data_IF_419807546566
#
_entry.id   IF_419807546566
#
_cell.length_a   1.000
_cell.length_b   1.000
_cell.length_c   1.000
_cell.angle_alpha   90.00
_cell.angle_beta   90.00
_cell.angle_gamma   90.00
#
_symmetry.space_group_name_H-M   'P 1'
#
loop_
_entity.id
_entity.type
_entity.pdbx_description
1 polymer ?
#
# COMPACT_ATOMS: atom_id res chain seq x y z
N UNK A 1 -4.63 13.71 3.17
CA UNK A 1 -3.77 13.37 2.97
C UNK A 1 -2.55 14.60 2.63
N UNK A 2 -1.90 14.73 1.37
CA UNK A 2 -1.70 14.89 0.81
C UNK A 2 -1.81 16.99 1.30
N UNK A 3 -3.31 17.62 1.20
CA UNK A 3 -3.25 18.70 2.04
C UNK A 3 -2.66 19.27 3.28
N UNK A 4 -2.63 17.74 4.13
CA UNK A 4 -2.38 17.57 5.46
C UNK A 4 -0.92 17.82 5.74
N UNK A 5 0.25 17.26 4.58
CA UNK A 5 1.33 16.89 4.51
C UNK A 5 1.60 15.98 4.60
N UNK A 6 0.82 14.68 5.42
CA UNK A 6 1.46 13.52 5.82
C UNK A 6 2.38 12.90 5.45
N UNK A 7 2.68 13.02 3.54
CA UNK A 7 3.55 11.95 2.92
C UNK A 7 5.04 13.06 2.94
N UNK A 8 5.10 14.27 3.32
CA UNK A 8 6.25 15.01 3.56
C UNK A 8 7.49 14.18 3.83
N UNK A 9 7.57 13.62 4.80
CA UNK A 9 8.75 12.55 5.53
C UNK A 9 8.97 11.12 4.18
N UNK A 10 7.95 11.37 3.63
CA UNK A 10 8.53 9.79 3.00
C UNK A 10 8.63 10.02 1.45
N UNK A 11 8.24 11.37 0.85
CA UNK A 11 8.60 11.85 0.09
C UNK A 11 10.01 12.72 -0.17
N UNK A 12 10.83 11.98 -1.36
CA UNK A 12 12.10 11.95 -1.75
C UNK A 12 12.00 13.47 -3.01
N UNK A 13 12.19 14.23 -2.88
CA UNK A 13 12.17 15.57 -3.93
C UNK A 13 13.53 15.03 -5.33
N UNK A 14 12.77 15.13 -6.44
CA UNK A 14 13.57 14.83 -7.34
C UNK A 14 13.85 15.91 -8.19
N UNK A 15 14.82 16.27 -8.22
CA UNK A 15 15.64 17.42 -9.79
C UNK A 15 15.38 16.38 -10.64
N UNK A 16 14.40 16.98 -11.63
CA UNK A 16 14.11 16.82 -13.58
C UNK A 16 14.80 17.61 -14.25
N UNK A 17 16.17 17.28 -14.87
CA UNK A 17 16.45 18.22 -15.88
C UNK A 17 15.42 17.93 -17.10
N UNK A 18 15.06 18.78 -17.51
CA UNK A 18 14.11 19.24 -18.92
C UNK A 18 15.29 19.92 -19.86
N UNK A 19 15.02 19.57 -21.39
CA UNK A 19 16.02 20.09 -22.10
C UNK A 19 16.36 22.36 -22.02
N UNK A 20 15.27 22.47 -21.34
CA UNK A 20 15.15 24.44 -20.92
C UNK A 20 15.97 24.31 -19.58
N UNK A 21 15.23 23.73 -18.64
CA UNK A 21 15.17 23.68 -16.89
C UNK A 21 15.49 22.64 -16.25
N UNK A 22 15.68 22.97 -14.79
CA UNK A 22 15.48 22.13 -13.92
C UNK A 22 14.35 22.18 -13.23
N UNK A 23 13.02 21.16 -12.60
CA UNK A 23 12.00 20.97 -12.51
C UNK A 23 12.33 20.48 -11.22
N UNK A 24 11.82 21.01 -10.17
CA UNK A 24 11.72 19.99 -8.65
C UNK A 24 10.52 19.02 -8.67
N UNK A 25 10.30 17.81 -8.66
CA UNK A 25 9.32 17.26 -8.88
C UNK A 25 9.01 16.62 -6.97
N UNK A 26 8.00 17.38 -6.61
CA UNK A 26 7.65 17.23 -5.06
C UNK A 26 6.18 16.92 -4.92
N UNK A 27 5.29 16.63 -5.60
CA UNK A 27 4.32 16.01 -5.78
C UNK A 27 3.39 15.01 -7.06
N UNK A 28 2.86 14.01 -6.14
CA UNK A 28 2.12 13.29 -7.10
C UNK A 28 1.42 13.69 -7.76
N UNK A 29 1.52 13.94 -8.93
CA UNK A 29 0.58 14.17 -10.01
C UNK A 29 -0.89 13.18 -10.58
N UNK A 30 -0.65 12.10 -10.03
CA UNK A 30 -1.64 10.96 -10.02
C UNK A 30 -3.26 11.67 -9.33
N UNK A 31 -3.31 12.01 -8.10
CA UNK A 31 -4.36 12.42 -6.97
C UNK A 31 -5.19 13.59 -7.64
N UNK A 32 -6.86 13.11 -7.69
CA UNK A 32 -7.51 13.99 -8.71
C UNK A 32 -8.27 14.26 -7.48
N UNK A 33 -8.39 16.25 -7.70
CA UNK A 33 -9.04 16.68 -6.57
C UNK A 33 -10.87 16.94 -7.33
N UNK A 34 -11.54 17.17 -6.15
CA UNK A 34 -12.77 17.59 -6.55
C UNK A 34 -13.65 16.59 -7.08
N UNK A 35 -13.29 15.07 -7.48
CA UNK A 35 -13.99 14.00 -7.17
C UNK A 35 -14.90 13.45 -6.47
N UNK A 36 -16.23 13.63 -7.18
CA UNK A 36 -17.61 12.87 -6.33
C UNK A 36 -18.40 11.59 -6.63
N UNK A 37 -19.56 11.20 -6.04
CA UNK A 37 -19.99 10.32 -6.41
C UNK A 37 -20.45 10.45 -7.81
N UNK A 38 -21.00 11.67 -8.44
CA UNK A 38 -21.73 11.67 -9.58
C UNK A 38 -21.14 11.58 -10.73
N UNK A 39 -19.98 12.15 -10.77
CA UNK A 39 -18.73 12.12 -11.92
C UNK A 39 -18.30 10.77 -11.63
N UNK A 40 -18.16 10.27 -10.58
CA UNK A 40 -17.70 8.96 -10.33
C UNK A 40 -18.58 7.44 -11.32
N UNK A 41 -20.06 8.06 -10.79
CA UNK A 41 -21.37 7.08 -10.94
C UNK A 41 -21.51 7.32 -13.02
N UNK A 42 -21.07 8.55 -13.54
CA UNK A 42 -20.86 8.63 -14.92
C UNK A 42 -20.01 7.43 -15.87
N UNK A 43 -18.96 7.17 -14.72
CA UNK A 43 -17.75 6.39 -15.84
C UNK A 43 -18.50 5.32 -16.24
N UNK A 44 -18.18 4.62 -17.47
CA UNK A 44 -18.18 2.91 -18.17
C UNK A 44 -17.36 2.15 -17.42
N UNK A 45 -17.72 0.99 -17.20
CA UNK A 45 -17.44 0.05 -17.09
C UNK A 45 -16.04 -0.47 -18.15
N UNK A 46 -14.92 -0.73 -17.64
CA UNK A 46 -13.80 -1.41 -18.65
C UNK A 46 -13.51 -2.70 -18.97
N UNK A 47 -13.89 -3.34 -18.28
CA UNK A 47 -13.71 -5.13 -18.65
C UNK A 47 -14.93 -5.76 -19.11
N UNK A 48 -16.17 -5.64 -18.50
CA UNK A 48 -17.19 -5.94 -18.88
C UNK A 48 -18.14 -5.09 -19.42
N UNK A 49 -18.83 -5.28 -20.11
CA UNK A 49 -20.32 -4.60 -20.72
C UNK A 49 -21.28 -4.09 -19.71
N UNK A 50 -21.43 -4.98 -19.06
CA UNK A 50 -22.48 -4.72 -17.51
C UNK A 50 -21.74 -4.78 -16.36
N UNK A 51 -20.62 -4.20 -16.34
CA UNK A 51 -19.28 -4.80 -15.05
C UNK A 51 -19.27 -3.42 -14.27
N UNK A 52 -18.52 -3.33 -12.81
CA UNK A 52 -18.62 -2.63 -11.86
C UNK A 52 -17.40 -2.00 -11.81
N UNK A 53 -16.36 -2.51 -12.46
CA UNK A 53 -15.02 -1.96 -13.18
C UNK A 53 -14.87 -0.85 -13.76
N UNK A 54 -14.38 0.01 -12.75
CA UNK A 54 -14.29 1.68 -13.94
C UNK A 54 -13.05 2.56 -13.67
N UNK A 55 -12.22 3.34 -14.91
CA UNK A 55 -11.45 4.28 -14.37
C UNK A 55 -11.44 5.02 -12.84
N UNK A 56 -12.79 5.09 -12.16
CA UNK A 56 -12.68 5.93 -10.96
C UNK A 56 -12.77 4.79 -9.62
N UNK A 57 -12.69 3.51 -9.92
CA UNK A 57 -12.54 2.37 -8.55
C UNK A 57 -11.44 1.64 -9.05
N UNK A 58 -10.37 1.61 -10.09
CA UNK A 58 -9.13 1.07 -10.22
C UNK A 58 -7.89 1.73 -10.25
N UNK A 59 -7.00 1.24 -9.73
CA UNK A 59 -5.56 1.94 -9.60
C UNK A 59 -5.37 2.25 -11.35
N UNK A 60 -4.57 3.45 -11.23
CA UNK A 60 -4.05 3.78 -12.31
C UNK A 60 -2.66 2.76 -13.07
N UNK A 61 -2.35 2.98 -13.91
CA UNK A 61 -0.71 2.20 -14.44
C UNK A 61 0.20 3.67 -14.23
N UNK A 62 1.21 3.54 -13.52
CA UNK A 62 1.96 4.59 -12.58
C UNK A 62 3.43 4.41 -12.73
N UNK A 63 4.17 5.34 -13.13
CA UNK A 63 5.57 5.56 -12.83
C UNK A 63 5.98 5.82 -11.47
N UNK A 64 6.66 4.89 -11.36
CA UNK A 64 7.29 5.23 -9.56
C UNK A 64 8.45 4.05 -9.02
N UNK A 65 8.89 4.63 -8.21
CA UNK A 65 10.18 4.45 -6.92
C UNK A 65 9.93 4.25 -5.19
N UNK A 66 10.41 3.16 -4.88
CA UNK A 66 10.01 3.42 -3.33
C UNK A 66 11.41 2.35 -2.77
N UNK A 67 12.47 3.15 -1.95
CA UNK A 67 13.23 2.35 -1.23
C UNK A 67 13.44 1.76 0.08
N UNK A 68 13.61 1.25 0.42
CA UNK A 68 13.71 0.69 2.02
C UNK A 68 15.12 -0.01 2.33
N UNK A 69 16.02 0.34 3.29
CA UNK A 69 16.98 -0.26 4.17
C UNK A 69 16.86 -1.37 4.67
N UNK A 70 17.40 -2.66 5.11
CA UNK A 70 17.46 -3.48 5.27
C UNK A 70 18.55 -4.03 5.86
N UNK A 71 18.86 -4.86 7.20
CA UNK A 71 20.08 -4.94 7.96
C UNK A 71 19.43 -5.93 9.19
N UNK A 72 20.52 -6.26 9.57
CA UNK A 72 20.09 -7.20 10.87
C UNK A 72 20.60 -6.18 12.15
N UNK A 73 20.01 -6.44 13.10
CA UNK A 73 19.63 -5.59 14.79
C UNK A 73 21.15 -5.09 15.02
N UNK A 74 21.70 -6.36 14.71
CA UNK A 74 23.70 -6.62 15.00
C UNK A 74 24.04 -5.20 14.18
N UNK A 75 23.83 -5.33 12.92
CA UNK A 75 24.48 -3.82 12.18
C UNK A 75 23.87 -2.61 12.14
N UNK A 76 22.58 -2.55 12.70
CA UNK A 76 22.24 -1.06 13.09
C UNK A 76 22.41 -0.80 14.51
N UNK A 77 22.70 -1.94 15.30
CA UNK A 77 23.32 -1.03 16.84
C UNK A 77 25.15 -0.95 16.30
N UNK A 78 25.79 -1.95 15.22
CA UNK A 78 27.16 -1.38 15.70
C UNK A 78 27.26 -0.04 15.12
N UNK A 79 26.86 0.40 13.87
CA UNK A 79 26.78 1.33 13.31
C UNK A 79 25.79 2.42 13.65
N UNK A 80 25.31 2.49 14.51
CA UNK A 80 24.23 3.28 15.57
C UNK A 80 23.28 4.11 14.52
N UNK A 81 22.64 2.89 14.02
CA UNK A 81 21.39 3.37 12.81
C UNK A 81 20.04 3.02 13.72
N UNK A 82 19.41 4.63 13.37
CA UNK A 82 18.06 4.27 13.89
C UNK A 82 17.45 3.47 13.27
N UNK A 83 16.83 1.94 13.83
CA UNK A 83 15.47 1.36 13.64
C UNK A 83 14.62 1.90 13.43
N UNK A 84 13.69 1.81 12.52
CA UNK A 84 12.48 2.09 12.38
C UNK A 84 11.28 1.29 12.48
N UNK A 85 11.39 0.02 11.98
CA UNK A 85 10.54 -1.13 12.13
C UNK A 85 11.10 -2.08 12.43
N UNK A 86 11.19 -3.52 13.16
CA UNK A 86 11.67 -4.56 12.95
C UNK A 86 10.18 -5.74 12.02
N UNK A 87 10.91 -6.48 10.88
CA UNK A 87 10.18 -7.33 10.07
C UNK A 87 9.58 -8.35 11.12
N UNK A 88 8.77 -9.25 11.24
CA UNK A 88 8.27 -9.99 12.19
C UNK A 88 8.20 -10.98 11.62
N UNK A 89 7.61 -11.40 10.31
CA UNK A 89 7.27 -12.17 9.06
C UNK A 89 6.81 -12.11 8.51
N UNK A 90 6.36 -12.98 6.99
CA UNK A 90 6.44 -12.30 5.78
C UNK A 90 5.71 -13.49 5.18
N UNK A 91 4.58 -13.70 4.20
CA UNK A 91 4.21 -15.07 3.52
C UNK A 91 3.37 -14.81 2.54
N UNK A 92 4.05 -15.71 1.18
CA UNK A 92 3.63 -15.53 -0.13
C UNK A 92 2.13 -16.86 -0.25
N UNK A 93 1.12 -16.58 -0.94
CA UNK A 93 0.42 -17.40 -1.31
C UNK A 93 -0.57 -17.67 -2.94
N UNK A 94 -0.53 -18.58 -2.73
CA UNK A 94 -1.56 -18.86 -4.55
C UNK A 94 -2.95 -19.23 -3.77
N UNK A 95 -3.72 -18.28 -5.34
CA UNK A 95 -4.91 -18.29 -5.12
C UNK A 95 -5.32 -18.62 -6.82
N UNK A 96 -6.48 -19.01 -6.94
CA UNK A 96 -7.51 -19.55 -8.55
C UNK A 96 -6.69 -17.77 -8.99
N UNK A 97 -6.58 -17.74 -10.18
CA UNK A 97 -5.57 -17.24 -11.54
C UNK A 97 -7.18 -15.97 -11.75
N UNK A 98 -7.80 -16.57 -11.60
CA UNK A 98 -9.59 -16.18 -12.10
C UNK A 98 -10.31 -14.69 -11.20
N UNK A 99 -9.52 -15.24 -9.87
CA UNK A 99 -9.53 -14.79 -8.43
C UNK A 99 -8.32 -14.08 -7.89
N UNK A 100 -7.43 -13.98 -8.95
CA UNK A 100 -5.84 -13.18 -8.07
C UNK A 100 -6.17 -12.03 -7.51
N UNK A 101 -7.41 -11.09 -6.91
CA UNK A 101 -7.29 -9.75 -6.37
C UNK A 101 -7.52 -10.71 -4.54
N UNK A 102 -7.70 -11.66 -4.26
CA UNK A 102 -8.23 -12.53 -3.23
C UNK A 102 -6.59 -13.12 -2.81
N UNK A 103 -5.72 -12.88 -3.19
CA UNK A 103 -4.21 -13.35 -2.85
C UNK A 103 -3.66 -12.36 -1.56
N UNK A 104 -4.11 -11.31 -1.39
CA UNK A 104 -3.71 -10.69 0.14
C UNK A 104 -4.41 -11.66 1.47
N UNK A 105 -5.52 -12.34 1.38
CA UNK A 105 -6.58 -12.87 2.33
C UNK A 105 -5.24 -14.47 2.39
N UNK A 106 -5.13 -15.30 1.88
CA UNK A 106 -4.41 -16.35 2.84
C UNK A 106 -2.92 -15.51 2.97
N UNK A 107 -2.34 -14.76 2.33
CA UNK A 107 -1.12 -13.97 2.51
C UNK A 107 -1.01 -13.77 3.87
N UNK A 108 -2.00 -12.93 4.23
CA UNK A 108 -2.05 -12.12 5.46
C UNK A 108 -2.10 -12.84 6.53
N UNK A 109 -3.50 -13.84 6.65
CA UNK A 109 -3.54 -14.79 7.59
C UNK A 109 -2.02 -15.36 7.95
N UNK A 110 -1.73 -16.09 6.25
CA UNK A 110 -0.23 -16.85 6.91
C UNK A 110 0.70 -15.87 7.75
N UNK A 111 1.26 -14.57 7.29
CA UNK A 111 2.04 -14.32 8.02
C UNK A 111 1.64 -13.57 8.96
N UNK A 112 0.15 -13.30 9.38
CA UNK A 112 0.30 -13.11 11.07
C UNK A 112 0.18 -14.42 12.09
N UNK A 113 -0.30 -15.20 11.52
CA UNK A 113 0.05 -16.69 12.10
C UNK A 113 1.68 -17.06 12.35
N UNK A 114 2.21 -16.80 11.17
CA UNK A 114 4.24 -16.49 11.74
C UNK A 114 4.50 -15.74 12.47
N UNK A 115 3.49 -14.86 12.76
CA UNK A 115 3.94 -13.33 13.77
C UNK A 115 3.80 -14.07 15.40
N UNK A 116 2.63 -14.77 15.09
CA UNK A 116 2.05 -15.14 16.52
C UNK A 116 0.77 -13.98 16.99
N UNK A 117 0.23 -13.50 15.98
CA UNK A 117 -0.88 -12.37 15.80
C UNK A 117 -2.06 -12.61 15.56
N UNK A 118 -2.84 -11.81 15.80
CA UNK A 118 -4.40 -12.18 15.39
C UNK A 118 -4.51 -10.66 14.54
N UNK A 119 -5.40 -11.02 13.64
CA UNK A 119 -5.94 -9.98 12.89
C UNK A 119 -6.39 -8.43 13.79
N UNK A 120 -6.40 -8.49 15.25
CA UNK A 120 -7.62 -7.10 16.12
C UNK A 120 -6.15 -6.81 16.43
N UNK A 121 -4.74 -7.95 16.98
CA UNK A 121 -3.48 -7.00 17.02
C UNK A 121 -2.93 -5.89 16.29
N UNK A 122 -3.16 -6.14 15.43
CA UNK A 122 -2.82 -4.95 14.05
C UNK A 122 -3.51 -3.65 14.03
N UNK A 123 -2.71 -2.71 14.36
CA UNK A 123 -2.70 -1.42 14.18
C UNK A 123 -3.24 -0.33 13.26
N UNK A 124 -2.60 -0.77 12.11
CA UNK A 124 -2.72 -0.63 10.80
C UNK A 124 -2.45 -1.54 10.10
N UNK A 125 -2.97 -1.05 8.54
CA UNK A 125 -3.11 -2.16 7.46
C UNK A 125 -2.38 -1.12 6.12
N UNK A 126 -1.87 -1.52 5.60
CA UNK A 126 -1.85 -0.83 4.04
C UNK A 126 -2.01 -2.13 3.05
N UNK A 127 -3.08 -2.25 2.27
CA UNK A 127 -3.85 -3.24 1.47
C UNK A 127 -3.72 -2.37 0.21
N UNK A 128 -2.87 -2.75 -0.51
CA UNK A 128 -2.39 -2.37 -2.08
C UNK A 128 -4.11 -2.12 -2.48
N UNK A 129 -4.41 -0.99 -3.53
CA UNK A 129 -5.60 -0.31 -4.63
C UNK A 129 -5.59 -1.37 -5.51
N UNK A 130 -5.49 -2.51 -6.19
CA UNK A 130 -5.06 -2.78 -7.34
C UNK A 130 -6.62 -2.23 -7.96
N UNK A 131 -7.80 -2.41 -7.16
CA UNK A 131 -9.50 -2.45 -7.28
C UNK A 131 -9.78 -2.34 -6.29
N UNK A 132 -10.82 -1.28 -5.99
CA UNK A 132 -12.03 -0.99 -4.88
C UNK A 132 -12.58 -2.50 -5.06
N UNK A 133 -12.83 -3.02 -5.89
CA UNK A 133 -13.93 -4.93 -5.38
C UNK A 133 -12.53 -5.82 -4.56
N UNK A 134 -11.86 -5.52 -5.39
CA UNK A 134 -11.08 -6.35 -4.46
C UNK A 134 -10.12 -6.15 -3.05
N UNK A 135 -10.18 -4.30 -2.96
CA UNK A 135 -10.28 -4.23 -1.75
C UNK A 135 -11.07 -4.41 -0.63
N UNK A 136 -11.75 -4.23 -1.06
CA UNK A 136 -13.07 -4.54 -0.04
C UNK A 136 -13.21 -6.17 0.02
N UNK A 137 -13.29 -7.01 -0.76
CA UNK A 137 -13.16 -8.62 -0.55
C UNK A 137 -12.04 -8.77 0.43
N UNK A 138 -11.37 -8.07 0.19
CA UNK A 138 -9.91 -8.72 1.07
C UNK A 138 -9.86 -8.05 2.38
N UNK A 139 -11.05 -6.71 2.67
CA UNK A 139 -11.11 -6.36 4.63
C UNK A 139 -12.29 -6.87 4.28
N UNK A 140 -13.07 -7.21 4.05
CA UNK A 140 -14.36 -7.97 4.56
C UNK A 140 -13.99 -9.53 4.76
N UNK A 141 -13.73 -10.60 4.01
CA UNK A 141 -13.39 -11.71 4.09
C UNK A 141 -12.01 -11.73 5.40
N UNK A 142 -11.37 -11.14 5.88
CA UNK A 142 -9.99 -10.96 6.78
C UNK A 142 -10.94 -9.77 7.85
N UNK A 143 -12.35 -9.61 7.96
CA UNK A 143 -12.92 -8.71 9.00
C UNK A 143 -12.04 -7.90 9.98
N UNK A 144 -11.61 -6.66 8.83
CA UNK A 144 -10.61 -5.78 9.07
C UNK A 144 -11.63 -4.65 9.43
N UNK A 145 -11.44 -4.00 10.43
CA UNK A 145 -11.65 -2.38 10.76
C UNK A 145 -11.23 -1.57 9.41
N UNK A 146 -12.36 -1.24 9.11
CA UNK A 146 -12.06 0.07 7.93
C UNK A 146 -11.09 1.26 7.98
N UNK A 147 -11.19 1.40 9.47
CA UNK A 147 -10.67 2.77 10.01
C UNK A 147 -9.36 2.48 10.19
N UNK A 148 -8.54 1.24 10.13
CA UNK A 148 -7.48 1.15 10.12
C UNK A 148 -6.59 0.90 9.03
N UNK A 149 -7.14 0.82 7.55
CA UNK A 149 -6.58 0.63 6.67
C UNK A 149 -6.46 1.69 5.37
N UNK A 150 -5.47 2.14 5.01
CA UNK A 150 -5.13 2.94 4.01
C UNK A 150 -5.70 4.26 4.02
N UNK A 151 -5.27 4.85 6.00
CA UNK A 151 -5.35 5.64 6.62
C UNK A 151 -5.35 7.21 5.92
N UNK A 152 -4.47 6.85 4.38
CA UNK A 152 -3.96 8.15 4.34
C UNK A 152 -4.23 8.31 2.87
N UNK A 153 -5.03 7.06 2.22
CA UNK A 153 -5.74 6.83 0.57
C UNK A 153 -4.26 6.17 0.41
N UNK A 154 -5.11 4.96 -0.80
CA UNK A 154 -5.03 3.98 -1.44
C UNK A 154 -3.92 4.05 -3.12
N UNK A 155 -3.74 2.82 -3.79
CA UNK A 155 -3.39 3.00 -5.11
C UNK A 155 -4.37 3.50 -6.00
N UNK A 156 -5.70 3.58 -5.56
CA UNK A 156 -7.05 4.16 -6.53
C UNK A 156 -6.37 5.82 -6.69
N UNK A 157 -5.81 6.90 -5.61
CA UNK A 157 -5.61 7.53 -5.82
C UNK A 157 -4.52 8.05 -5.75
N UNK A 158 -3.39 7.26 -5.01
CA UNK A 158 -1.85 7.61 -5.68
C UNK A 158 -1.21 7.26 -6.64
N UNK A 159 -2.11 6.36 -7.22
CA UNK A 159 -1.72 5.31 -8.39
C UNK A 159 -0.34 4.08 -8.11
N UNK A 160 -0.19 3.19 -8.97
CA UNK A 160 0.20 2.00 -8.64
C UNK A 160 1.14 2.06 -9.87
N UNK A 161 2.39 1.86 -9.12
CA UNK A 161 3.87 1.73 -9.76
C UNK A 161 3.96 0.38 -9.39
N UNK A 162 3.64 -0.56 -10.59
CA UNK A 162 4.05 -2.53 -10.28
C UNK A 162 4.60 -2.52 -9.52
N UNK A 163 6.25 -2.34 -10.25
CA UNK A 163 7.19 -2.44 -9.65
C UNK A 163 7.86 -2.04 -8.16
N UNK A 164 6.75 -1.09 -7.33
CA UNK A 164 7.24 0.00 -6.77
C UNK A 164 6.41 -0.38 -5.39
N UNK A 165 5.60 -0.89 -5.63
CA UNK A 165 3.68 -0.79 -5.14
C UNK A 165 4.30 -1.50 -3.92
N UNK A 166 4.95 -2.71 -3.72
CA UNK A 166 5.09 -3.42 -2.10
C UNK A 166 6.38 -2.34 -1.32
N UNK A 167 7.22 -1.69 -1.95
CA UNK A 167 8.02 -0.86 -1.00
C UNK A 167 6.83 0.36 -0.67
N UNK A 168 6.47 0.93 -1.59
CA UNK A 168 5.94 2.11 -1.48
C UNK A 168 4.49 1.72 -0.66
N UNK A 169 3.93 0.74 -0.59
CA UNK A 169 3.05 0.63 0.72
C UNK A 169 3.88 0.43 1.96
N UNK A 170 5.08 -0.37 2.38
CA UNK A 170 5.14 -0.71 3.78
C UNK A 170 6.20 0.66 4.23
N UNK A 171 6.80 2.11 3.19
CA UNK A 171 7.17 3.02 3.64
C UNK A 171 6.03 3.74 3.96
N UNK A 172 4.93 4.30 3.48
CA UNK A 172 3.62 4.70 4.01
C UNK A 172 3.51 4.17 5.11
N UNK A 173 3.16 2.69 5.46
CA UNK A 173 2.85 2.14 6.18
C UNK A 173 3.32 2.61 7.67
N UNK A 174 5.21 2.70 7.77
CA UNK A 174 5.72 2.70 8.67
C UNK A 174 6.23 4.31 9.01
N UNK A 175 6.06 5.42 8.29
CA UNK A 175 5.85 6.54 8.39
C UNK A 175 4.11 6.66 9.32
N UNK A 176 3.35 6.24 8.70
CA UNK A 176 2.38 6.05 9.36
C UNK A 176 1.96 5.62 10.85
N UNK A 177 3.17 4.59 10.91
CA UNK A 177 2.96 3.78 12.18
C UNK A 177 3.51 4.44 13.34
N UNK A 178 4.77 5.31 12.82
CA UNK A 178 5.65 6.50 13.60
C UNK A 178 4.73 7.60 14.21
N UNK A 179 4.07 8.04 12.61
CA UNK A 179 2.89 9.44 12.95
C UNK A 179 2.04 9.12 14.15
N UNK A 180 1.54 7.85 13.99
CA UNK A 180 0.25 7.66 14.95
C UNK A 180 1.08 6.91 16.61
N UNK A 181 2.26 6.69 16.74
CA UNK A 181 2.68 6.10 17.86
C UNK A 181 2.08 4.18 17.77
N UNK A 182 1.69 3.91 16.50
CA UNK A 182 1.41 2.68 16.46
C UNK A 182 2.29 1.32 16.39
N UNK A 183 1.92 0.47 16.99
CA UNK A 183 3.04 -0.18 17.13
C UNK A 183 3.29 -1.45 16.20
N UNK A 184 1.81 -2.49 15.31
CA UNK A 184 1.94 -3.43 14.60
C UNK A 184 1.17 -2.98 13.33
N UNK A 185 2.15 -3.41 12.51
CA UNK A 185 1.59 -2.84 10.92
C UNK A 185 1.33 -4.37 10.34
N UNK A 186 0.37 -4.27 8.95
CA UNK A 186 0.35 -5.08 7.78
C UNK A 186 0.57 -4.51 6.52
N UNK A 187 1.77 -5.28 5.69
CA UNK A 187 1.48 -4.49 4.47
C UNK A 187 1.00 -5.50 3.30
N UNK A 188 -0.06 -5.54 2.67
CA UNK A 188 -0.39 -6.42 1.69
C UNK A 188 -0.92 -6.23 0.50
N UNK A 189 -0.40 -6.98 -0.78
CA UNK A 189 -0.64 -7.00 -1.79
C UNK A 189 -0.98 -7.82 -3.16
N UNK A 190 -2.03 -8.16 -3.62
CA UNK A 190 -2.16 -8.74 -4.72
C UNK A 190 -1.20 -8.84 -5.74
N UNK A 191 -0.94 -10.27 -6.61
CA UNK A 191 0.48 -10.45 -7.85
C UNK A 191 -0.42 -11.02 -8.59
N UNK A 192 -0.10 -10.06 -9.67
CA UNK A 192 -1.09 -10.82 -11.51
C UNK A 192 -0.51 -12.39 -11.85
N UNK A 193 -1.35 -13.23 -12.00
CA UNK A 193 -0.89 -14.56 -12.51
C UNK A 193 -1.62 -15.86 -10.89
N UNK A 194 -2.62 -14.97 -9.74
CA UNK A 194 -3.18 -15.61 -8.67
C UNK A 194 -2.46 -15.88 -7.45
N UNK A 195 -1.50 -14.52 -7.09
CA UNK A 195 -0.40 -14.97 -5.93
C UNK A 195 -0.79 -13.55 -4.78
N UNK A 196 -0.24 -13.60 -3.52
CA UNK A 196 -0.63 -12.64 -2.75
C UNK A 196 0.89 -12.32 -1.98
N UNK A 197 0.85 -11.39 -1.42
CA UNK A 197 2.25 -11.56 -0.33
C UNK A 197 1.67 -10.12 1.02
N UNK A 198 2.01 -10.77 2.08
CA UNK A 198 2.13 -9.87 3.22
C UNK A 198 3.49 -9.64 3.89
N UNK A 199 3.43 -8.71 4.69
CA UNK A 199 4.55 -8.52 5.33
C UNK A 199 4.04 -7.80 6.64
N UNK A 200 4.55 -8.32 7.86
CA UNK A 200 4.10 -7.99 9.57
C UNK A 200 5.32 -7.36 9.98
N UNK A 201 5.30 -5.92 10.14
CA UNK A 201 6.13 -5.11 10.82
C UNK A 201 6.06 -4.67 12.39
N UNK A 202 6.99 -4.71 13.41
CA UNK A 202 6.37 -3.92 14.27
C UNK A 202 7.24 -3.22 14.91
N UNK A 203 7.15 -1.87 15.58
CA UNK A 203 7.55 -0.99 16.15
C UNK A 203 8.65 -0.95 17.24
N UNK A 204 9.73 -0.48 17.20
CA UNK A 204 10.85 -1.05 18.08
C UNK A 204 11.03 0.58 19.25
#
# INVERSE_FOLDING_TARGET
AQKENKFNNEIINLKIKSKKNEVNFLKDEHPREGLNLEALSRLKPVFKKDGTVTAGNASGINDGAAAVTLMSSQTANENNITKLVSIKSWASCGVDPSIMGTGPIPSSKKALDLAGWKIEDVDLFEINEAFAAQSIAVIRELNIDENKVNVNGGAIALGHPIGASGARILVTLIHEMKRQNKNKGCATLCIGGGMGIALCVEKI
#
